data_IF_356499157466
#
_entry.id   IF_356499157466
#
_cell.length_a   1.000
_cell.length_b   1.000
_cell.length_c   1.000
_cell.angle_alpha   90.00
_cell.angle_beta   90.00
_cell.angle_gamma   90.00
#
_symmetry.space_group_name_H-M   'P 1'
#
loop_
_entity.id
_entity.type
_entity.pdbx_description
1 polymer ?
#
# COMPACT_ATOMS: atom_id res chain seq x y z
N UNK A 1 -34.80 -26.80 1.85
CA UNK A 1 -34.22 -25.41 1.33
C UNK A 1 -32.98 -25.48 0.31
N UNK A 2 -33.24 -26.10 -0.59
CA UNK A 2 -31.91 -26.35 -1.61
C UNK A 2 -31.81 -24.68 -2.48
N UNK A 3 -32.96 -23.97 -2.39
CA UNK A 3 -32.86 -22.94 -3.13
C UNK A 3 -32.15 -21.80 -2.71
N UNK A 4 -31.54 -22.35 -1.32
CA UNK A 4 -30.58 -20.60 -0.80
C UNK A 4 -29.26 -21.05 -1.36
N UNK A 5 -29.15 -22.70 -2.25
CA UNK A 5 -27.58 -22.81 -1.60
C UNK A 5 -27.39 -22.91 -4.30
N UNK A 6 -28.39 -22.55 -4.60
CA UNK A 6 -28.60 -22.19 -6.27
C UNK A 6 -28.06 -20.68 -6.48
N UNK A 7 -26.54 -20.56 -6.49
CA UNK A 7 -26.14 -19.47 -6.89
C UNK A 7 -25.92 -19.52 -8.35
N UNK A 8 -26.78 -18.37 -9.45
CA UNK A 8 -26.88 -18.26 -10.71
C UNK A 8 -24.90 -17.78 -10.75
N UNK A 9 -24.81 -17.87 -12.37
CA UNK A 9 -23.61 -17.03 -12.71
C UNK A 9 -23.36 -15.89 -12.67
N UNK A 10 -23.94 -14.86 -12.58
CA UNK A 10 -24.44 -13.47 -12.47
C UNK A 10 -23.51 -13.44 -11.01
N UNK A 11 -24.48 -13.95 -10.08
CA UNK A 11 -24.17 -13.40 -8.73
C UNK A 11 -22.80 -14.06 -8.35
N UNK A 12 -21.91 -15.66 -9.25
CA UNK A 12 -21.12 -15.59 -9.00
C UNK A 12 -19.74 -14.64 -9.23
N UNK A 13 -20.23 -14.37 -10.55
CA UNK A 13 -19.04 -13.51 -10.77
C UNK A 13 -18.87 -12.24 -10.29
N UNK A 14 -20.01 -11.91 -9.96
CA UNK A 14 -19.80 -10.86 -8.96
C UNK A 14 -19.73 -10.63 -7.37
N UNK A 15 -19.44 -11.97 -6.80
CA UNK A 15 -19.06 -12.56 -5.74
C UNK A 15 -17.24 -12.22 -6.24
N UNK A 16 -16.74 -12.87 -6.76
CA UNK A 16 -15.62 -13.13 -7.99
C UNK A 16 -15.12 -11.48 -8.38
N UNK A 17 -15.89 -10.75 -8.68
CA UNK A 17 -15.50 -9.48 -8.84
C UNK A 17 -15.05 -8.88 -7.78
N UNK A 18 -15.58 -8.85 -6.73
CA UNK A 18 -15.89 -8.53 -5.29
C UNK A 18 -14.77 -8.44 -4.71
N UNK A 19 -14.02 -9.87 -4.70
CA UNK A 19 -12.63 -10.86 -3.95
C UNK A 19 -11.51 -10.48 -4.93
N UNK A 20 -11.59 -10.20 -5.85
CA UNK A 20 -10.49 -9.77 -7.13
C UNK A 20 -10.39 -8.01 -6.23
N UNK A 21 -11.37 -7.64 -6.58
CA UNK A 21 -11.12 -5.75 -6.00
C UNK A 21 -10.48 -5.85 -4.41
N UNK A 22 -10.99 -6.51 -3.62
CA UNK A 22 -10.79 -6.80 -2.29
C UNK A 22 -9.01 -7.12 -3.12
N UNK A 23 -8.50 -8.17 -3.30
CA UNK A 23 -7.03 -8.64 -3.35
C UNK A 23 -6.30 -7.61 -3.94
N UNK A 24 -6.64 -7.19 -4.94
CA UNK A 24 -5.83 -5.98 -5.78
C UNK A 24 -5.48 -4.59 -4.33
N UNK A 25 -6.68 -4.37 -3.59
CA UNK A 25 -6.77 -3.39 -2.80
C UNK A 25 -5.37 -3.53 -1.56
N UNK A 26 -5.71 -5.13 -1.39
CA UNK A 26 -4.90 -5.52 0.04
C UNK A 26 -2.84 -5.19 -0.82
N UNK A 27 -3.06 -5.65 -2.56
CA UNK A 27 -1.81 -5.37 -3.18
C UNK A 27 -1.22 -4.30 -3.15
N UNK A 28 -1.89 -3.28 -3.26
CA UNK A 28 -1.55 -1.65 -3.18
C UNK A 28 -1.42 -1.53 -1.60
N UNK A 29 -2.09 -1.83 -0.49
CA UNK A 29 -1.43 -1.10 0.40
C UNK A 29 0.22 -1.67 0.82
N UNK A 30 0.27 -3.10 0.49
CA UNK A 30 1.74 -3.72 0.51
C UNK A 30 2.77 -3.14 -0.07
N UNK A 31 2.57 -2.54 -1.33
CA UNK A 31 3.44 -1.89 -2.80
C UNK A 31 3.37 -0.54 -1.97
N UNK A 32 2.43 0.10 -1.22
CA UNK A 32 2.40 1.78 -0.23
C UNK A 32 3.45 1.20 0.61
N UNK A 33 2.99 0.26 1.38
CA UNK A 33 4.47 -0.27 2.59
C UNK A 33 5.64 0.10 2.09
N UNK A 34 6.32 -0.77 0.92
CA UNK A 34 7.23 -1.06 0.82
C UNK A 34 7.41 0.05 -0.19
N UNK A 35 6.60 0.80 -0.47
CA UNK A 35 7.67 2.24 -0.96
C UNK A 35 7.52 3.40 0.02
N UNK A 36 6.85 3.02 1.25
CA UNK A 36 7.22 3.79 2.35
C UNK A 36 8.65 3.58 3.08
N UNK A 37 8.86 2.31 3.01
CA UNK A 37 10.34 1.51 3.61
C UNK A 37 11.37 2.05 2.63
N UNK A 38 11.23 2.27 1.12
CA UNK A 38 12.20 2.50 0.42
C UNK A 38 12.25 3.96 0.44
N UNK A 39 11.54 5.01 0.70
CA UNK A 39 11.90 6.45 0.95
C UNK A 39 12.66 6.53 2.62
N UNK A 40 12.45 5.72 3.27
CA UNK A 40 12.83 5.71 4.81
C UNK A 40 14.55 5.39 3.83
N UNK A 41 14.90 4.26 3.44
CA UNK A 41 16.23 3.84 3.14
C UNK A 41 17.15 4.73 2.41
N UNK A 42 16.38 5.80 1.66
CA UNK A 42 16.87 6.62 1.01
C UNK A 42 17.03 7.84 1.56
N UNK A 43 16.26 8.05 2.94
CA UNK A 43 16.41 8.86 3.78
C UNK A 43 17.94 8.67 4.44
N UNK A 44 18.08 7.24 4.72
CA UNK A 44 18.94 7.02 5.72
C UNK A 44 20.26 7.42 4.97
N UNK A 45 20.35 6.84 3.31
CA UNK A 45 21.75 6.69 2.75
C UNK A 45 22.29 7.95 2.49
N UNK A 46 20.94 9.33 2.27
CA UNK A 46 21.59 10.65 2.57
C UNK A 46 22.24 11.33 3.54
N UNK A 47 21.69 11.04 4.67
CA UNK A 47 22.11 11.39 6.23
C UNK A 47 23.70 10.98 6.37
N UNK A 48 23.79 9.56 5.65
CA UNK A 48 25.14 9.06 5.41
C UNK A 48 26.03 9.72 5.48
N UNK A 49 26.20 9.95 3.98
CA UNK A 49 26.55 10.87 2.68
C UNK A 49 26.61 11.93 3.48
N UNK A 50 26.00 12.65 3.67
CA UNK A 50 25.81 14.08 4.77
C UNK A 50 26.90 14.07 5.65
N UNK A 51 26.80 13.47 6.33
CA UNK A 51 28.03 12.73 7.91
C UNK A 51 29.47 12.66 7.12
N UNK A 52 29.26 12.24 5.63
CA UNK A 52 30.31 11.59 5.14
C UNK A 52 31.33 13.01 4.38
N UNK A 53 30.52 13.98 4.38
CA UNK A 53 30.76 15.10 3.48
C UNK A 53 31.23 16.24 4.45
N UNK A 54 30.87 15.89 6.11
CA UNK A 54 31.23 16.64 7.32
C UNK A 54 33.00 16.88 7.23
N UNK A 55 33.47 15.54 6.57
CA UNK A 55 35.13 15.62 7.21
C UNK A 55 35.85 15.96 5.34
N UNK A 56 35.34 15.61 4.24
CA UNK A 56 35.24 15.87 2.87
C UNK A 56 35.18 17.30 2.57
N UNK A 57 34.33 17.81 2.97
CA UNK A 57 34.01 19.09 2.61
C UNK A 57 33.64 19.84 1.19
N UNK A 58 32.93 18.93 0.26
CA UNK A 58 32.60 19.42 -1.34
C UNK A 58 31.63 20.47 -0.81
N UNK A 59 31.70 21.39 -1.20
CA UNK A 59 30.35 22.33 -1.88
C UNK A 59 29.57 22.01 -2.08
N UNK A 60 29.14 21.45 -3.55
CA UNK A 60 27.99 21.14 -4.09
C UNK A 60 27.41 19.80 -3.18
N UNK A 61 27.92 19.52 -2.31
CA UNK A 61 27.38 17.64 -1.76
C UNK A 61 26.75 18.85 -0.21
N UNK A 62 27.48 19.37 0.15
CA UNK A 62 27.22 20.70 1.01
C UNK A 62 25.80 21.59 1.00
N UNK A 63 25.83 21.98 -0.33
CA UNK A 63 24.20 22.88 -1.05
C UNK A 63 23.30 21.70 -1.30
N UNK A 64 23.65 20.52 -2.26
CA UNK A 64 22.48 19.72 -2.88
C UNK A 64 21.79 19.05 -2.07
N UNK A 65 22.48 18.29 -1.19
CA UNK A 65 21.88 17.27 0.21
C UNK A 65 20.90 17.32 1.07
N UNK A 66 21.04 18.11 1.68
CA UNK A 66 20.08 18.75 2.39
C UNK A 66 18.56 19.47 1.36
N UNK A 67 19.23 19.88 0.87
CA UNK A 67 17.29 19.85 -0.16
C UNK A 67 17.15 18.68 -1.11
N UNK A 68 18.07 17.88 -1.25
CA UNK A 68 17.20 16.10 -1.82
C UNK A 68 16.47 15.62 -0.88
N UNK A 69 17.01 15.99 0.73
CA UNK A 69 16.77 15.28 1.75
C UNK A 69 15.46 16.05 2.41
N UNK A 70 15.29 17.31 1.72
CA UNK A 70 13.81 17.81 2.50
C UNK A 70 13.00 17.32 1.74
N UNK A 71 13.19 17.61 0.49
CA UNK A 71 11.71 16.69 -0.60
C UNK A 71 11.73 15.05 -0.75
N UNK A 72 12.72 14.66 -0.17
CA UNK A 72 12.89 13.28 0.25
C UNK A 72 11.89 13.24 1.25
N UNK A 73 12.18 13.24 2.56
CA UNK A 73 11.06 13.72 3.68
C UNK A 73 9.55 13.92 3.34
N UNK A 74 9.50 14.88 2.25
CA UNK A 74 8.04 15.35 1.85
C UNK A 74 7.62 14.43 1.26
N UNK A 75 8.03 13.66 0.29
CA UNK A 75 7.84 12.31 -0.10
C UNK A 75 7.11 11.62 0.97
N UNK A 76 8.18 11.25 1.90
CA UNK A 76 7.87 10.11 2.88
C UNK A 76 6.23 10.50 3.55
N UNK A 77 6.37 12.05 3.76
CA UNK A 77 5.13 11.94 4.80
C UNK A 77 3.93 12.00 3.84
N UNK A 78 4.10 12.32 2.29
CA UNK A 78 2.75 12.12 1.58
C UNK A 78 2.70 10.69 1.27
N UNK A 79 3.47 9.63 1.37
CA UNK A 79 3.62 8.53 0.93
C UNK A 79 2.48 7.74 2.40
N UNK A 80 3.30 8.30 3.65
CA UNK A 80 2.57 8.00 4.90
C UNK A 80 0.89 7.93 5.00
N UNK A 81 0.52 9.18 4.17
CA UNK A 81 -0.79 9.81 4.40
C UNK A 81 -1.68 9.33 3.15
N UNK A 82 -1.19 8.84 2.38
CA UNK A 82 -1.24 7.66 1.35
C UNK A 82 -2.10 6.58 1.51
N UNK A 83 -1.09 5.44 2.21
CA UNK A 83 -0.94 4.52 2.70
C UNK A 83 -1.80 4.64 3.97
N UNK A 84 -1.80 5.43 5.20
CA UNK A 84 -2.63 5.47 5.74
C UNK A 84 -4.27 5.51 5.50
N UNK A 85 -4.48 6.55 4.84
CA UNK A 85 -6.11 6.63 3.99
C UNK A 85 -6.24 5.39 3.35
N UNK A 86 -5.89 4.81 1.81
CA UNK A 86 -5.92 3.99 1.47
C UNK A 86 -6.01 2.35 2.24
N UNK A 87 -5.30 2.52 3.10
CA UNK A 87 -5.39 1.20 3.90
C UNK A 87 -7.40 1.14 4.55
N UNK A 88 -7.23 2.59 5.31
CA UNK A 88 -9.00 2.81 5.72
C UNK A 88 -9.77 2.29 4.30
N UNK A 89 -9.50 2.15 3.29
CA UNK A 89 -10.31 2.23 2.37
C UNK A 89 -10.30 0.46 2.31
N UNK A 90 -9.08 -0.01 2.21
CA UNK A 90 -9.66 -1.30 2.41
C UNK A 90 -10.08 -1.87 2.79
N UNK A 91 -10.02 -1.62 4.63
CA UNK A 91 -10.78 -2.23 5.80
C UNK A 91 -11.60 -1.46 5.57
N UNK A 92 -12.57 -0.54 4.95
CA UNK A 92 -14.08 0.08 4.62
C UNK A 92 -14.99 -1.43 3.85
N UNK A 93 -13.84 -1.73 2.80
CA UNK A 93 -14.35 -2.20 1.45
C UNK A 93 -14.72 -4.01 2.11
N UNK A 94 -13.58 -4.18 2.70
CA UNK A 94 -13.52 -5.43 3.24
C UNK A 94 -14.88 -5.95 4.21
N UNK A 95 -15.36 -4.97 5.11
CA UNK A 95 -16.14 -4.92 5.96
C UNK A 95 -17.90 -5.22 5.46
N UNK A 96 -17.77 -3.85 4.65
CA UNK A 96 -18.90 -3.94 3.84
C UNK A 96 -19.34 -4.61 3.02
N UNK A 97 -18.67 -5.32 2.47
CA UNK A 97 -18.93 -7.10 1.23
C UNK A 97 -18.66 -7.82 2.13
N UNK A 98 -18.42 -8.21 3.17
CA UNK A 98 -18.46 -9.35 4.50
C UNK A 98 -17.11 -9.95 3.31
N UNK A 99 -15.96 -9.77 2.68
CA UNK A 99 -14.83 -10.66 2.11
C UNK A 99 -15.16 -12.18 2.61
N UNK A 100 -14.71 -12.04 3.63
CA UNK A 100 -14.49 -13.21 4.31
C UNK A 100 -15.91 -14.54 3.78
N UNK A 101 -17.18 -13.58 4.23
CA UNK A 101 -18.28 -14.52 3.52
C UNK A 101 -17.97 -14.97 2.65
N UNK A 102 -17.59 -14.00 1.49
CA UNK A 102 -18.01 -14.36 -0.18
C UNK A 102 -16.75 -15.46 -0.32
N UNK A 103 -16.04 -15.50 -0.05
CA UNK A 103 -14.82 -16.23 -0.15
C UNK A 103 -15.28 -17.46 0.54
N UNK A 104 -15.89 -17.85 1.47
CA UNK A 104 -16.56 -19.11 1.91
C UNK A 104 -17.33 -19.23 1.09
N UNK A 105 -18.35 -18.33 0.78
CA UNK A 105 -19.36 -18.57 -0.47
C UNK A 105 -18.82 -19.39 -1.57
N UNK A 106 -17.64 -18.87 -1.99
CA UNK A 106 -17.25 -19.21 -3.30
C UNK A 106 -16.69 -20.86 -3.23
N UNK A 107 -15.96 -20.85 -1.89
CA UNK A 107 -15.38 -21.92 -1.96
C UNK A 107 -16.13 -23.43 -1.53
N UNK A 108 -17.85 -22.85 -1.15
CA UNK A 108 -18.82 -23.82 -1.36
C UNK A 108 -19.05 -24.04 -2.80
N UNK A 109 -19.09 -23.51 -3.66
CA UNK A 109 -19.57 -23.52 -4.88
C UNK A 109 -18.72 -24.14 -6.05
N UNK A 110 -17.88 -24.20 -5.57
CA UNK A 110 -16.16 -24.98 -6.24
C UNK A 110 -16.80 -26.72 -6.41
#
# INVERSE_FOLDING_TARGET
MHLLRVIDQTTIDLIMDKIRKFELMEKIVHELEDLKNSQQAIIQKLAKIEVDNIDLGDKRLEKDLPDMHQRVSDNLDTVAGILEDFAQKTDQYNNQNNIAGLKEQEALNK
#
